data_IF_550246114274
#
_entry.id   IF_550246114274
#
_cell.length_a   1.000
_cell.length_b   1.000
_cell.length_c   1.000
_cell.angle_alpha   90.00
_cell.angle_beta   90.00
_cell.angle_gamma   90.00
#
_symmetry.space_group_name_H-M   'P 1'
#
loop_
_entity.id
_entity.type
_entity.pdbx_description
1 polymer ?
#
# COMPACT_ATOMS: atom_id res chain seq x y z
N UNK A 1 -3.26 4.45 8.67
CA UNK A 1 -3.96 5.59 7.97
C UNK A 1 -3.26 6.94 8.66
N UNK A 2 -3.48 6.65 9.63
CA UNK A 2 -2.79 8.36 10.49
C UNK A 2 -1.84 8.78 9.87
N UNK A 3 -1.06 7.88 10.15
CA UNK A 3 0.67 8.32 10.05
C UNK A 3 0.80 8.77 8.80
N UNK A 4 0.19 8.49 7.46
CA UNK A 4 0.32 8.58 6.39
C UNK A 4 -0.10 10.17 6.53
N UNK A 5 -1.60 10.56 6.86
CA UNK A 5 -2.37 11.75 7.13
C UNK A 5 -1.04 12.82 7.83
N UNK A 6 -0.93 12.38 8.81
CA UNK A 6 -0.01 13.37 9.59
C UNK A 6 1.03 13.75 8.53
N UNK A 7 1.72 13.40 7.84
CA UNK A 7 2.74 13.46 6.97
C UNK A 7 2.17 14.38 5.71
N UNK A 8 1.16 14.63 5.50
CA UNK A 8 0.49 15.76 4.63
C UNK A 8 -0.06 14.71 3.76
N UNK A 9 0.17 13.56 3.62
CA UNK A 9 -0.38 12.85 2.57
C UNK A 9 -2.04 12.41 2.65
N UNK A 10 -2.62 12.11 1.09
CA UNK A 10 -4.15 11.81 0.70
C UNK A 10 -3.99 10.07 1.77
N UNK A 11 -5.06 9.93 2.39
CA UNK A 11 -5.50 8.29 2.23
C UNK A 11 -6.68 7.83 3.08
N UNK A 12 -6.74 6.94 2.61
CA UNK A 12 -8.42 6.28 2.73
C UNK A 12 -8.41 4.87 2.80
N UNK A 13 -9.62 4.63 3.20
CA UNK A 13 -9.64 3.13 3.35
C UNK A 13 -10.74 2.79 2.28
N UNK A 14 -10.29 1.83 1.72
CA UNK A 14 -11.10 1.35 0.40
C UNK A 14 -12.18 0.47 0.88
N UNK A 15 -12.01 -0.85 2.17
CA UNK A 15 -12.95 -1.17 1.98
C UNK A 15 -13.37 -1.51 3.89
N UNK A 16 -14.61 -1.81 4.31
CA UNK A 16 -14.41 -2.38 5.73
C UNK A 16 -13.33 -3.11 6.30
N UNK A 17 -12.25 -3.14 7.04
CA UNK A 17 -11.54 -4.14 7.50
C UNK A 17 -12.43 -4.43 9.13
N UNK A 18 -11.59 -5.69 9.24
CA UNK A 18 -11.83 -6.28 10.32
C UNK A 18 -11.45 -5.73 11.74
N UNK A 19 -10.43 -5.33 11.40
CA UNK A 19 -9.75 -4.50 12.43
C UNK A 19 -8.84 -3.54 12.11
N UNK A 20 -8.54 -2.30 12.71
CA UNK A 20 -7.63 -1.37 12.62
C UNK A 20 -6.83 -0.93 12.09
N UNK A 21 -5.77 -2.67 12.21
CA UNK A 21 -4.78 -2.46 11.97
C UNK A 21 -4.45 -3.35 10.51
N UNK A 22 -5.48 -3.56 9.80
CA UNK A 22 -5.43 -4.70 8.63
C UNK A 22 -6.78 -3.88 7.64
N UNK A 23 -6.47 -4.10 6.36
CA UNK A 23 -7.42 -3.40 5.44
C UNK A 23 -6.65 -2.68 4.22
N UNK A 24 -7.31 -2.32 3.13
CA UNK A 24 -6.60 -1.48 2.41
C UNK A 24 -6.88 0.06 2.59
N UNK A 25 -6.03 0.15 1.63
CA UNK A 25 -5.94 2.09 2.26
C UNK A 25 -5.63 2.10 1.00
N UNK A 26 -5.82 3.06 -0.11
CA UNK A 26 -5.11 4.13 -1.17
C UNK A 26 -4.48 5.98 -0.89
N UNK A 27 -3.40 5.97 -0.87
CA UNK A 27 -2.91 7.11 -0.65
C UNK A 27 -2.37 7.50 -1.93
N UNK A 28 -2.46 9.06 -2.09
CA UNK A 28 -1.30 9.73 -2.88
C UNK A 28 -0.14 10.02 -2.77
N UNK A 29 1.21 10.12 -3.13
CA UNK A 29 2.30 10.37 -2.52
C UNK A 29 2.96 11.30 -3.76
N UNK A 30 3.24 12.31 -4.22
CA UNK A 30 4.01 12.52 -4.86
C UNK A 30 3.15 12.77 -6.79
N UNK A 31 1.77 12.57 -6.41
CA UNK A 31 0.93 12.43 -7.50
C UNK A 31 0.49 10.93 -7.94
N UNK A 32 1.50 10.26 -7.10
CA UNK A 32 1.24 9.24 -7.43
C UNK A 32 0.21 8.41 -6.77
N UNK A 33 -1.14 7.58 -7.30
CA UNK A 33 -1.90 6.78 -6.21
C UNK A 33 -1.28 5.53 -6.40
N UNK A 34 -1.48 4.85 -4.90
CA UNK A 34 -1.15 3.85 -4.46
C UNK A 34 -2.17 3.03 -3.66
N UNK A 35 -1.80 1.71 -4.08
CA UNK A 35 -3.15 0.83 -2.72
C UNK A 35 -1.69 -0.05 -1.73
N UNK A 36 -2.47 0.04 -0.54
CA UNK A 36 -1.56 -0.59 0.28
C UNK A 36 -2.20 -1.31 1.42
N UNK A 37 -1.78 -2.75 1.05
CA UNK A 37 -2.66 -3.67 1.73
C UNK A 37 -1.78 -3.83 3.11
N UNK A 38 -2.20 -3.60 3.95
CA UNK A 38 -1.65 -3.26 5.67
C UNK A 38 -2.31 -4.67 6.19
N UNK A 39 -1.11 -5.43 6.79
CA UNK A 39 -0.77 -6.61 7.77
C UNK A 39 -0.38 -6.75 9.10
N UNK A 40 -1.32 -6.90 10.20
CA UNK A 40 -1.03 -7.26 11.14
C UNK A 40 -1.41 -8.57 11.74
N UNK A 41 -0.34 -9.26 11.51
CA UNK A 41 -0.33 -10.57 11.72
C UNK A 41 0.75 -11.49 12.20
N UNK A 42 0.51 -12.31 13.02
CA UNK A 42 2.04 -13.11 13.93
C UNK A 42 2.13 -13.85 12.56
N UNK A 43 1.77 -14.72 12.04
CA UNK A 43 1.96 -15.52 10.54
C UNK A 43 2.00 -14.57 9.44
N UNK A 44 2.98 -14.88 8.49
CA UNK A 44 3.28 -13.88 7.30
C UNK A 44 3.20 -14.72 6.29
N UNK A 45 2.65 -14.33 5.00
CA UNK A 45 2.38 -15.38 3.75
C UNK A 45 2.50 -14.32 2.66
N UNK A 46 3.55 -14.17 2.15
CA UNK A 46 4.33 -12.94 1.68
C UNK A 46 3.20 -13.43 0.01
N UNK A 47 3.31 -14.54 -0.69
CA UNK A 47 2.66 -14.78 -1.35
C UNK A 47 1.67 -14.84 -1.39
N UNK A 48 0.64 -14.68 -0.19
CA UNK A 48 -0.77 -14.43 -0.03
C UNK A 48 -1.05 -13.12 -0.15
N UNK A 49 -0.49 -12.50 0.47
CA UNK A 49 -0.37 -10.94 0.90
C UNK A 49 -0.89 -10.16 -0.57
N UNK A 50 0.45 -10.66 -1.19
CA UNK A 50 0.89 -9.66 -2.13
C UNK A 50 -0.23 -10.04 -3.47
N UNK A 51 -0.66 -11.02 -3.76
CA UNK A 51 -1.72 -11.15 -4.07
C UNK A 51 -3.07 -10.48 -4.06
N UNK A 52 -3.64 -10.61 -2.40
CA UNK A 52 -4.78 -9.96 -2.17
C UNK A 52 -4.65 -8.42 -2.30
N UNK A 53 -3.49 -7.99 -1.85
CA UNK A 53 -2.89 -6.22 -2.43
C UNK A 53 -2.89 -6.02 -3.82
N UNK A 54 -2.28 -7.18 -4.81
CA UNK A 54 -2.66 -6.95 -6.36
C UNK A 54 -4.15 -7.27 -6.73
N UNK A 55 -4.92 -7.85 -6.20
CA UNK A 55 -6.45 -8.14 -6.20
C UNK A 55 -6.99 -6.68 -6.24
N UNK A 56 -6.98 -5.93 -4.51
CA UNK A 56 -7.63 -4.68 -4.33
C UNK A 56 -6.87 -3.63 -5.41
N UNK A 57 -5.74 -3.84 -5.90
CA UNK A 57 -5.51 -2.71 -6.65
C UNK A 57 -6.14 -2.80 -8.01
N UNK A 58 -7.04 -3.79 -8.63
CA UNK A 58 -7.40 -4.49 -10.24
C UNK A 58 -8.89 -3.47 -9.75
N UNK A 59 -9.52 -3.85 -8.38
CA UNK A 59 -10.65 -3.60 -8.38
C UNK A 59 -10.56 -2.32 -7.63
N UNK A 60 -9.99 -1.06 -7.42
CA UNK A 60 -10.27 -0.08 -7.20
C UNK A 60 -10.17 0.62 -8.93
N UNK A 61 -8.93 -0.15 -9.53
CA UNK A 61 -9.44 0.99 -10.80
C UNK A 61 -10.24 0.57 -11.63
N UNK A 62 -10.86 -0.74 -11.85
CA UNK A 62 -11.97 -1.13 -12.18
C UNK A 62 -13.46 0.04 -11.93
N UNK A 63 -13.48 -0.17 -10.16
CA UNK A 63 -14.73 0.37 -9.76
C UNK A 63 -14.64 2.12 -9.95
N UNK A 64 -13.23 2.57 -10.28
CA UNK A 64 -13.15 3.83 -10.58
C UNK A 64 -13.02 4.18 -11.92
N UNK A 65 -12.80 3.01 -12.85
CA UNK A 65 -13.32 3.12 -14.44
C UNK A 65 -11.64 3.57 -14.85
N UNK A 66 -10.94 3.88 -14.11
CA UNK A 66 -9.38 3.82 -14.27
C UNK A 66 -8.57 3.37 -15.14
N UNK A 67 -7.79 3.44 -16.41
CA UNK A 67 -7.13 2.81 -16.99
C UNK A 67 -6.02 1.75 -16.77
N UNK A 68 -5.10 2.78 -15.72
CA UNK A 68 -3.98 2.06 -15.55
C UNK A 68 -3.89 1.59 -14.00
N UNK A 69 -3.81 0.35 -13.74
CA UNK A 69 -3.83 -0.23 -12.52
C UNK A 69 -3.11 0.82 -11.59
N UNK A 70 -3.44 1.28 -10.33
CA UNK A 70 -2.10 1.70 -9.61
C UNK A 70 -1.30 0.71 -8.79
N UNK A 71 0.13 0.67 -8.61
CA UNK A 71 1.21 -0.19 -7.86
C UNK A 71 0.72 -0.44 -6.67
N UNK A 72 0.41 -1.28 -6.21
CA UNK A 72 -0.13 -1.99 -4.84
C UNK A 72 0.90 -2.65 -4.04
N UNK A 73 1.25 -2.37 -3.03
CA UNK A 73 2.18 -2.77 -1.92
C UNK A 73 1.68 -3.46 -0.82
N UNK A 74 2.18 -4.41 0.29
CA UNK A 74 1.87 -5.19 1.12
C UNK A 74 2.82 -4.35 2.63
N UNK A 75 2.01 -3.79 3.32
CA UNK A 75 2.70 -2.85 4.52
C UNK A 75 2.51 -4.14 5.28
N UNK A 76 3.69 -4.38 6.23
CA UNK A 76 3.67 -5.42 7.39
C UNK A 76 3.63 -4.44 8.35
N UNK A 77 3.09 -4.86 9.20
CA UNK A 77 3.28 -3.73 10.80
C UNK A 77 3.95 -4.70 11.79
N UNK A 78 5.20 -4.21 12.29
CA UNK A 78 6.05 -5.30 12.79
C UNK A 78 6.21 -4.89 14.65
N UNK A 79 5.86 -6.05 15.19
CA UNK A 79 4.86 -6.07 16.54
C UNK A 79 5.60 -5.31 17.46
N UNK A 80 5.63 -4.26 17.95
CA UNK A 80 6.55 -3.64 19.19
C UNK A 80 7.10 -2.72 18.82
N UNK A 81 6.52 -2.67 17.74
CA UNK A 81 7.69 -0.89 16.74
C UNK A 81 6.23 -0.05 16.86
N UNK A 82 6.49 0.82 16.34
CA UNK A 82 5.63 2.08 15.73
C UNK A 82 5.15 1.63 14.17
N UNK A 83 4.60 2.76 13.82
CA UNK A 83 3.78 2.51 12.42
C UNK A 83 5.02 2.84 11.96
N UNK A 84 5.94 3.69 11.92
CA UNK A 84 6.88 3.93 10.59
C UNK A 84 8.11 2.92 10.54
N UNK A 85 8.17 2.19 11.42
CA UNK A 85 8.53 0.70 11.19
C UNK A 85 8.21 -0.32 10.46
N UNK A 86 7.04 0.17 9.83
CA UNK A 86 6.45 -1.28 9.24
C UNK A 86 7.60 -1.41 7.99
N UNK A 87 7.08 -2.67 7.41
CA UNK A 87 8.24 -3.11 6.22
C UNK A 87 7.20 -2.95 4.97
N UNK A 88 7.72 -2.62 3.80
CA UNK A 88 6.83 -2.52 2.97
C UNK A 88 7.80 -3.20 2.14
N UNK A 89 6.49 -4.18 1.36
CA UNK A 89 6.62 -5.02 0.43
C UNK A 89 6.50 -4.91 -1.09
N UNK A 90 7.52 -4.81 -2.04
CA UNK A 90 7.20 -4.41 -2.98
C UNK A 90 7.83 -4.87 -4.44
N UNK A 91 7.66 -5.05 -5.45
CA UNK A 91 8.34 -5.92 -6.59
C UNK A 91 9.35 -5.03 -6.70
N UNK A 92 10.93 -5.41 -7.21
CA UNK A 92 12.04 -5.17 -7.28
C UNK A 92 12.00 -3.95 -8.48
N UNK A 93 11.17 -4.40 -9.46
CA UNK A 93 11.61 -3.67 -10.45
C UNK A 93 10.64 -2.18 -10.29
N UNK A 94 9.52 -2.80 -9.37
CA UNK A 94 8.55 -1.04 -9.07
C UNK A 94 8.96 -0.37 -8.50
N UNK A 95 10.12 -0.86 -7.27
CA UNK A 95 10.92 0.16 -6.39
C UNK A 95 12.22 0.59 -6.87
N UNK A 96 12.85 -0.42 -8.30
CA UNK A 96 13.70 0.69 -9.43
C UNK A 96 13.62 2.12 -9.56
N UNK A 97 11.64 1.76 -10.38
CA UNK A 97 11.31 2.91 -10.96
C UNK A 97 11.04 4.19 -10.27
N UNK A 98 10.62 3.85 -9.11
CA UNK A 98 10.36 5.04 -7.77
C UNK A 98 11.67 5.47 -7.79
N UNK A 99 13.21 5.01 -7.77
CA UNK A 99 14.17 5.64 -7.32
C UNK A 99 14.59 6.33 -8.91
N UNK A 100 14.55 5.52 -9.75
CA UNK A 100 14.92 5.75 -11.26
C UNK A 100 14.03 7.07 -11.62
N UNK A 101 13.29 7.16 -11.36
CA UNK A 101 11.76 8.45 -11.41
C UNK A 101 12.99 9.53 -10.63
N UNK A 102 12.95 9.47 -9.45
CA UNK A 102 13.69 10.24 -8.49
C UNK A 102 15.08 10.92 -9.40
N UNK A 103 15.61 10.12 -9.61
CA UNK A 103 17.27 10.23 -10.19
C UNK A 103 16.89 11.17 -11.33
N UNK A 104 16.35 11.01 -12.01
CA UNK A 104 16.43 11.59 -13.64
C UNK A 104 15.24 13.41 -13.45
N UNK A 105 15.68 13.26 -12.48
CA UNK A 105 14.90 14.70 -12.10
C UNK A 105 16.17 15.39 -11.28
#
# INVERSE_FOLDING_TARGET
MKYLRKLGHFAERLAKAGSNDEGDIVTIIAGQTYILECKNRKSINLPQFWAEAQTEAANYAKARGVVATPPAFVIVKRRQHGVEKSWVIQDLDQWLQDRSSNAST
#
